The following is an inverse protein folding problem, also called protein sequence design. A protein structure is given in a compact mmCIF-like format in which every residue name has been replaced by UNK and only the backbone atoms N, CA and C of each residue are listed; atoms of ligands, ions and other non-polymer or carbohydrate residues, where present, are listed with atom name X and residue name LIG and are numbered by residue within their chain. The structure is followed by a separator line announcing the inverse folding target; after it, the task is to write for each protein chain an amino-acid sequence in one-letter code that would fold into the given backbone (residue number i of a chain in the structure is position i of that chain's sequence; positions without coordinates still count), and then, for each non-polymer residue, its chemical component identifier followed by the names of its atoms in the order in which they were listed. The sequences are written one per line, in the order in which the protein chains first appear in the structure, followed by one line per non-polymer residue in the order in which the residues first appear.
data_IF_907686791974
#
_entry.id   IF_907686791974
#
_cell.length_a   1.000
_cell.length_b   1.000
_cell.length_c   1.000
_cell.angle_alpha   90.00
_cell.angle_beta   90.00
_cell.angle_gamma   90.00
#
_symmetry.space_group_name_H-M   'P 1'
#
loop_
_entity.id
_entity.type
_entity.pdbx_description
1 polymer ?
#
# COMPACT_ATOMS: atom_id res chain seq x y z
N UNK A 1 -17.57 17.70 -67.34
CA UNK A 1 -18.03 17.76 -66.01
C UNK A 1 -17.28 19.32 -65.69
N UNK A 2 -17.43 20.39 -65.24
CA UNK A 2 -18.04 21.40 -63.94
C UNK A 2 -16.53 21.64 -63.74
N UNK A 3 -16.16 22.81 -64.01
CA UNK A 3 -15.89 24.35 -63.18
C UNK A 3 -15.91 24.41 -61.86
N UNK A 4 -14.30 24.90 -61.60
CA UNK A 4 -14.36 26.32 -60.85
C UNK A 4 -13.83 26.15 -59.35
N UNK A 5 -13.42 26.88 -58.64
CA UNK A 5 -13.25 27.61 -57.68
C UNK A 5 -12.78 27.18 -55.93
N UNK A 6 -11.71 27.89 -55.75
CA UNK A 6 -10.65 28.25 -54.49
C UNK A 6 -11.71 29.42 -54.05
N UNK A 7 -12.48 29.76 -53.22
CA UNK A 7 -12.74 30.82 -52.85
C UNK A 7 -12.58 30.46 -51.04
N UNK A 8 -11.66 31.34 -50.21
CA UNK A 8 -12.30 33.12 -49.92
C UNK A 8 -12.08 32.70 -48.52
N UNK A 9 -10.97 33.03 -47.74
CA UNK A 9 -10.57 34.34 -46.94
C UNK A 9 -11.48 34.57 -45.42
N UNK A 10 -11.17 35.41 -44.84
CA UNK A 10 -10.57 35.32 -43.51
C UNK A 10 -11.89 35.61 -42.08
N UNK A 11 -11.45 35.60 -40.77
CA UNK A 11 -12.67 36.41 -39.81
C UNK A 11 -11.48 35.79 -38.18
N UNK A 12 -11.17 37.08 -37.42
CA UNK A 12 -11.07 37.37 -35.81
C UNK A 12 -10.79 36.10 -35.29
N UNK A 13 -10.26 36.24 -34.30
CA UNK A 13 -10.09 37.45 -32.79
C UNK A 13 -8.84 37.13 -32.26
N UNK A 14 -8.34 38.66 -32.07
CA UNK A 14 -7.30 38.49 -30.93
C UNK A 14 -7.62 38.21 -29.64
N UNK A 15 -6.31 38.18 -29.03
CA UNK A 15 -6.48 38.85 -27.58
C UNK A 15 -6.90 37.74 -26.11
N UNK A 16 -6.22 38.15 -25.12
CA UNK A 16 -5.15 38.79 -24.65
C UNK A 16 -4.36 37.93 -23.36
N UNK A 17 -2.97 38.39 -22.96
CA UNK A 17 -2.87 38.51 -21.28
C UNK A 17 -3.32 37.07 -20.60
N UNK A 18 -1.66 36.35 -20.72
CA UNK A 18 -0.88 36.09 -19.44
C UNK A 18 -1.53 36.51 -18.17
N UNK A 19 -2.55 35.28 -17.18
CA UNK A 19 -2.97 35.34 -16.01
C UNK A 19 -1.96 34.60 -15.34
N UNK A 20 -0.94 35.76 -14.90
CA UNK A 20 -0.02 34.85 -13.51
C UNK A 20 -1.03 34.93 -12.47
N UNK A 21 -1.81 33.94 -12.01
CA UNK A 21 -1.88 33.90 -10.25
C UNK A 21 -2.47 32.60 -10.46
N UNK A 22 -2.15 31.27 -9.80
CA UNK A 22 -2.22 30.60 -8.90
C UNK A 22 -1.48 29.27 -8.58
N UNK A 23 -0.27 29.80 -8.59
CA UNK A 23 0.40 29.07 -7.66
C UNK A 23 -0.31 28.49 -5.92
N UNK A 24 -1.20 28.47 -6.08
CA UNK A 24 -1.81 28.23 -4.51
C UNK A 24 -1.56 26.25 -4.98
N UNK A 25 -0.37 25.95 -4.55
CA UNK A 25 0.09 24.66 -4.29
C UNK A 25 -1.07 24.49 -2.51
N UNK A 26 -1.20 24.24 -2.51
CA UNK A 26 -2.67 23.36 -1.64
C UNK A 26 -3.04 21.84 -2.10
N UNK A 27 -0.92 21.01 -2.68
CA UNK A 27 -1.27 19.95 -2.41
C UNK A 27 -1.19 20.32 -0.71
N UNK A 28 -1.87 19.02 -0.40
CA UNK A 28 -1.57 18.79 1.55
C UNK A 28 -0.66 18.31 1.35
N UNK A 29 0.28 18.99 2.65
CA UNK A 29 1.70 18.22 2.56
C UNK A 29 1.80 16.72 2.68
N UNK A 30 2.39 16.55 1.69
CA UNK A 30 2.95 14.88 1.61
C UNK A 30 2.96 14.50 2.78
N UNK A 31 1.49 13.75 3.36
CA UNK A 31 2.29 13.26 4.97
C UNK A 31 3.56 12.61 4.82
N UNK A 32 4.48 12.84 5.22
CA UNK A 32 5.69 12.19 5.40
C UNK A 32 5.15 10.75 6.66
N UNK A 33 4.84 9.63 4.91
CA UNK A 33 4.62 8.34 4.90
C UNK A 33 6.03 7.89 5.27
N UNK A 34 6.21 8.29 6.65
CA UNK A 34 7.95 8.05 7.06
C UNK A 34 7.69 6.22 7.45
N UNK A 35 7.61 5.50 6.33
CA UNK A 35 8.29 4.11 6.49
C UNK A 35 7.27 3.12 7.32
N UNK A 36 5.85 3.53 7.17
CA UNK A 36 5.07 2.80 7.95
C UNK A 36 4.67 1.77 7.28
N UNK A 37 5.45 0.52 7.52
CA UNK A 37 4.90 -1.21 7.01
C UNK A 37 4.08 -1.93 8.32
N UNK A 38 3.78 -3.21 7.44
CA UNK A 38 3.03 -3.86 7.93
C UNK A 38 3.87 -5.24 8.38
N UNK A 39 3.55 -5.87 9.54
CA UNK A 39 3.96 -7.13 10.02
C UNK A 39 2.73 -7.90 9.92
N UNK A 40 2.41 -8.91 8.57
CA UNK A 40 1.51 -9.53 8.56
C UNK A 40 1.87 -11.27 9.13
N UNK A 41 1.36 -12.28 9.86
CA UNK A 41 1.60 -13.33 10.26
C UNK A 41 0.81 -13.94 9.93
N UNK A 42 0.51 -15.52 9.11
CA UNK A 42 -0.23 -16.40 8.85
C UNK A 42 0.51 -17.91 9.85
N UNK A 43 -0.65 -18.45 9.84
CA UNK A 43 -0.28 -19.55 10.68
C UNK A 43 -0.16 -20.94 9.65
N UNK A 44 0.35 -21.85 10.20
CA UNK A 44 0.11 -23.39 9.10
C UNK A 44 0.40 -24.53 10.01
N UNK A 45 -0.21 -25.55 9.68
CA UNK A 45 0.50 -26.73 10.21
C UNK A 45 1.62 -27.82 9.34
N UNK A 46 2.64 -27.86 9.62
CA UNK A 46 3.62 -28.87 8.91
C UNK A 46 3.33 -30.11 8.82
N UNK A 47 3.22 -31.12 7.73
CA UNK A 47 3.16 -32.33 7.55
C UNK A 47 3.27 -33.48 9.27
N UNK A 48 4.15 -32.96 9.73
CA UNK A 48 4.87 -33.41 11.05
C UNK A 48 3.45 -32.96 12.27
N UNK A 49 2.46 -32.39 12.01
CA UNK A 49 1.22 -31.59 13.16
C UNK A 49 2.17 -30.55 13.22
N UNK A 50 3.41 -29.86 13.66
CA UNK A 50 3.65 -28.61 14.33
C UNK A 50 3.28 -27.50 13.86
N UNK A 51 2.80 -26.50 14.62
CA UNK A 51 2.08 -25.28 14.25
C UNK A 51 2.88 -24.38 14.25
N UNK A 52 3.19 -23.80 12.90
CA UNK A 52 4.44 -22.69 12.40
C UNK A 52 3.83 -21.14 12.36
N UNK A 53 4.68 -20.19 12.28
CA UNK A 53 4.10 -18.89 11.78
C UNK A 53 5.17 -18.52 10.85
N UNK A 54 4.50 -17.87 9.56
CA UNK A 54 5.04 -17.31 8.32
C UNK A 54 4.86 -15.39 8.72
N UNK A 55 5.47 -14.92 8.69
CA UNK A 55 5.66 -13.70 9.19
C UNK A 55 5.71 -12.59 7.58
N UNK A 56 5.26 -11.91 7.18
CA UNK A 56 5.73 -11.03 5.79
C UNK A 56 5.61 -9.33 6.26
N UNK A 57 6.88 -9.35 5.65
CA UNK A 57 6.94 -7.56 6.12
C UNK A 57 6.32 -7.07 4.49
N UNK A 58 5.36 -5.92 4.18
CA UNK A 58 4.43 -5.09 3.62
C UNK A 58 5.06 -3.79 3.64
N UNK A 59 5.08 -3.54 3.10
CA UNK A 59 5.71 -2.00 2.77
C UNK A 59 4.47 -1.05 2.05
N UNK A 60 4.14 -0.15 2.30
CA UNK A 60 3.14 0.63 1.47
C UNK A 60 1.76 0.15 1.05
N UNK A 61 1.08 -0.58 2.02
CA UNK A 61 -0.25 -1.27 2.14
C UNK A 61 -1.03 0.49 2.90
N UNK A 62 -2.02 0.72 2.15
CA UNK A 62 -3.01 2.08 2.41
C UNK A 62 -3.34 1.55 4.16
N UNK A 63 -3.76 0.29 4.70
CA UNK A 63 -4.16 0.12 6.00
C UNK A 63 -3.82 -1.51 6.43
N UNK A 64 -4.41 -1.95 7.48
CA UNK A 64 -4.16 -3.15 7.60
C UNK A 64 -4.98 -4.24 7.22
N UNK A 65 -5.86 -4.26 6.67
CA UNK A 65 -6.83 -4.80 5.81
C UNK A 65 -5.65 -4.91 4.07
N UNK A 66 -5.82 -4.28 3.74
CA UNK A 66 -4.61 -4.04 2.88
C UNK A 66 -3.83 -4.98 2.35
N UNK A 67 -3.25 -4.59 3.93
CA UNK A 67 -1.83 -5.23 3.79
C UNK A 67 -2.01 -7.02 4.10
N UNK A 68 -3.27 -7.51 4.91
CA UNK A 68 -3.67 -8.84 5.02
C UNK A 68 -3.91 -9.55 3.46
N UNK A 69 -4.42 -8.64 2.68
CA UNK A 69 -4.71 -9.00 1.28
C UNK A 69 -3.32 -9.42 0.57
N UNK A 70 -2.52 -8.42 0.67
CA UNK A 70 -0.90 -8.27 -0.05
C UNK A 70 -0.21 -9.47 0.71
N UNK A 71 -0.38 -9.77 1.66
CA UNK A 71 0.33 -10.67 2.11
C UNK A 71 -0.45 -12.00 1.72
N UNK A 72 -1.58 -12.55 1.91
CA UNK A 72 -2.72 -13.35 1.52
C UNK A 72 -2.06 -13.74 -0.15
N UNK A 73 -1.84 -12.94 -0.81
CA UNK A 73 -1.21 -12.68 -2.27
C UNK A 73 -0.31 -13.81 -2.24
N UNK A 74 0.87 -12.77 -1.54
CA UNK A 74 1.96 -13.32 -1.42
C UNK A 74 2.35 -14.44 -0.84
N UNK A 75 1.94 -15.32 0.00
CA UNK A 75 1.05 -16.25 0.97
C UNK A 75 1.05 -17.50 -0.34
N UNK A 76 0.12 -17.56 -1.25
CA UNK A 76 -0.63 -18.18 -2.18
C UNK A 76 0.53 -18.82 -3.65
N UNK A 77 1.84 -17.71 -3.44
CA UNK A 77 2.38 -17.77 -4.66
C UNK A 77 3.09 -18.87 -4.35
N UNK A 78 3.47 -19.35 -5.51
CA UNK A 78 3.99 -20.90 -5.70
C UNK A 78 5.28 -20.52 -5.30
N UNK A 79 6.32 -20.15 -5.16
CA UNK A 79 7.49 -19.98 -4.62
C UNK A 79 7.27 -19.98 -2.82
N UNK A 80 6.26 -19.59 -2.03
CA UNK A 80 6.22 -19.44 -1.16
C UNK A 80 5.32 -20.65 -0.10
N UNK A 81 4.72 -21.22 -1.55
CA UNK A 81 3.42 -22.44 -0.88
C UNK A 81 5.11 -23.76 -1.12
N UNK A 82 5.66 -23.72 -2.05
CA UNK A 82 6.87 -24.66 -2.16
C UNK A 82 7.83 -24.48 -1.08
N UNK A 83 8.19 -23.15 -0.28
CA UNK A 83 9.23 -23.43 1.06
C UNK A 83 8.37 -23.82 2.27
N UNK A 84 6.65 -24.05 2.35
CA UNK A 84 5.97 -24.27 2.99
C UNK A 84 5.84 -26.11 2.74
N UNK A 85 6.46 -26.63 1.76
CA UNK A 85 5.99 -28.04 1.41
C UNK A 85 4.25 -27.77 1.18
N UNK A 86 4.33 -26.88 0.77
CA UNK A 86 2.45 -26.78 0.29
C UNK A 86 1.62 -26.71 0.93
N UNK A 87 1.97 -26.66 2.63
CA UNK A 87 1.46 -26.78 3.80
C UNK A 87 0.28 -25.58 3.43
N UNK A 88 -0.91 -26.05 3.69
CA UNK A 88 -2.15 -24.71 3.76
C UNK A 88 -2.02 -23.52 5.11
N UNK A 89 -2.41 -22.52 5.09
CA UNK A 89 -2.24 -21.64 5.65
C UNK A 89 -3.75 -21.53 6.36
N UNK A 90 -3.75 -21.07 7.65
CA UNK A 90 -4.91 -20.98 8.41
C UNK A 90 -5.34 -19.25 8.01
N UNK A 91 -6.20 -19.10 7.01
CA UNK A 91 -6.77 -18.01 6.48
C UNK A 91 -7.94 -17.27 8.12
N UNK A 92 -8.51 -18.26 9.04
CA UNK A 92 -9.12 -18.01 9.79
C UNK A 92 -8.02 -17.17 11.34
N UNK A 93 -6.84 -17.52 11.09
CA UNK A 93 -5.76 -16.58 11.75
C UNK A 93 -4.81 -15.98 11.15
N UNK A 94 -5.05 -14.72 11.25
CA UNK A 94 -4.32 -13.40 10.91
C UNK A 94 -3.84 -12.48 11.94
N UNK A 95 -2.43 -12.63 11.87
CA UNK A 95 -1.65 -11.13 13.03
C UNK A 95 -1.43 -10.59 12.02
N UNK A 96 -1.88 -9.03 12.03
CA UNK A 96 -1.56 -7.50 11.55
C UNK A 96 -1.02 -6.54 12.33
N UNK A 97 0.06 -6.14 12.44
CA UNK A 97 0.80 -5.31 13.21
C UNK A 97 1.32 -4.32 12.47
N UNK A 98 1.20 -3.17 13.11
CA UNK A 98 1.95 -2.05 12.44
C UNK A 98 3.41 -2.07 13.17
N UNK A 99 4.43 -1.73 11.68
CA UNK A 99 5.48 -1.81 12.29
C UNK A 99 6.26 0.22 11.28
N UNK A 100 6.56 0.41 12.74
CA UNK A 100 6.97 2.32 12.95
C UNK A 100 7.98 2.09 13.01
N UNK A 101 8.88 3.03 11.80
CA UNK A 101 10.82 2.94 12.16
C UNK A 101 10.27 4.55 12.57
N UNK A 102 11.52 4.47 14.08
CA UNK A 102 11.55 5.42 14.85
C UNK A 102 12.60 6.26 14.03
N UNK A 103 13.23 8.08 14.93
CA UNK A 103 13.91 8.66 14.27
C UNK A 103 15.19 8.28 14.26
N UNK A 104 16.03 6.96 14.96
CA UNK A 104 17.01 6.48 15.26
C UNK A 104 17.15 5.46 14.31
N UNK A 105 15.90 5.16 13.39
CA UNK A 105 16.24 3.87 12.18
C UNK A 105 15.75 2.38 12.85
N UNK A 106 15.51 2.25 14.23
CA UNK A 106 14.96 0.97 14.73
C UNK A 106 13.33 1.30 14.34
N UNK A 107 13.24 -0.23 14.26
CA UNK A 107 11.61 -0.64 14.10
C UNK A 107 11.12 -1.08 15.39
N UNK A 108 9.77 -0.67 15.49
CA UNK A 108 9.06 -1.03 16.70
C UNK A 108 7.66 -1.30 16.50
N UNK A 109 7.41 -2.86 16.64
CA UNK A 109 5.66 -2.90 16.54
C UNK A 109 4.95 -2.13 17.17
N UNK A 110 3.90 -1.74 16.97
CA UNK A 110 2.52 -1.38 17.56
C UNK A 110 2.29 -2.59 18.22
N UNK A 111 1.51 -2.46 19.13
CA UNK A 111 0.62 -3.23 20.08
C UNK A 111 -0.37 -3.85 19.16
N UNK A 112 -1.36 -5.14 19.33
CA UNK A 112 -1.97 -5.81 19.11
C UNK A 112 -2.99 -5.00 18.88
N UNK A 113 -4.08 -5.51 18.32
CA UNK A 113 -5.27 -4.70 18.28
C UNK A 113 -5.97 -5.22 19.71
N UNK A 114 -6.60 -4.76 20.26
CA UNK A 114 -7.12 -5.09 21.70
C UNK A 114 -6.18 -5.35 22.71
N UNK A 115 -4.82 -5.09 22.53
CA UNK A 115 -3.92 -5.32 23.78
C UNK A 115 -3.22 -3.75 24.46
N UNK A 116 -4.47 -3.09 25.69
CA UNK A 116 -4.43 -2.20 26.27
C UNK A 116 -3.10 -2.39 27.11
N UNK A 117 -2.21 -1.57 27.13
CA UNK A 117 -0.91 -1.10 28.24
C UNK A 117 -1.89 -1.18 29.47
N UNK A 118 -2.04 -1.67 30.30
CA UNK A 118 -2.21 -1.83 31.89
C UNK A 118 -0.94 -0.94 31.97
N UNK A 119 -0.92 0.68 32.01
CA UNK A 119 0.10 1.64 32.83
C UNK A 119 -0.09 0.89 34.33
N UNK A 120 1.09 0.00 34.61
CA UNK A 120 1.80 0.72 36.67
C UNK A 120 2.50 1.13 36.22
N UNK A 121 2.10 2.72 37.34
CA UNK A 121 2.78 3.77 37.72
C UNK A 121 1.85 4.22 38.78
#
# INVERSE_FOLDING_TARGET
MTTLTTASDPAYCGNPMNSARSSGSDAPPRALHGDEQWLVGFRFRTATGTLMRHYYVVPRAAGAEHAAQLAAQRARSAGEQERRAFALVDERWIEVRRLRRSVVGDWRLGLRPGEWRTGSV
#
